data_IF_592979549475
#
_entry.id   IF_592979549475
#
_cell.length_a   1.000
_cell.length_b   1.000
_cell.length_c   1.000
_cell.angle_alpha   90.00
_cell.angle_beta   90.00
_cell.angle_gamma   90.00
#
_symmetry.space_group_name_H-M   'P 1'
#
loop_
_entity.id
_entity.type
_entity.pdbx_description
1 polymer ?
#
# COMPACT_ATOMS: atom_id res chain seq x y z
N UNK A 1 7.58 10.00 -18.29
CA UNK A 1 7.86 9.68 -16.81
C UNK A 1 6.57 9.05 -16.49
N UNK A 2 5.84 7.66 -15.94
CA UNK A 2 4.76 7.77 -15.47
C UNK A 2 4.81 8.38 -13.55
N UNK A 3 4.19 8.90 -13.65
CA UNK A 3 3.37 9.40 -12.24
C UNK A 3 2.64 8.63 -11.10
N UNK A 4 2.98 8.93 -9.98
CA UNK A 4 2.06 8.21 -8.85
C UNK A 4 0.63 8.07 -8.92
N UNK A 5 0.13 8.99 -9.40
CA UNK A 5 -1.23 8.76 -9.13
C UNK A 5 -1.50 7.45 -10.53
N UNK A 6 -0.89 7.72 -11.47
CA UNK A 6 -0.73 6.54 -12.59
C UNK A 6 -0.83 5.28 -12.18
N UNK A 7 0.00 5.09 -11.05
CA UNK A 7 0.50 3.83 -10.79
C UNK A 7 -0.32 3.04 -9.81
N UNK A 8 -0.52 3.97 -8.69
CA UNK A 8 -1.75 3.75 -7.63
C UNK A 8 -3.05 3.02 -8.72
N UNK A 9 -3.91 4.27 -9.50
CA UNK A 9 -4.74 4.07 -10.60
C UNK A 9 -4.87 2.77 -10.89
N UNK A 10 -3.72 1.88 -11.46
CA UNK A 10 -3.50 0.57 -12.12
C UNK A 10 -3.20 0.14 -10.82
N UNK A 11 -2.69 -0.03 -9.84
CA UNK A 11 -3.13 -0.82 -8.96
C UNK A 11 -4.01 -1.32 -7.84
N UNK A 12 -5.44 -0.28 -8.31
CA UNK A 12 -6.87 -0.24 -7.88
C UNK A 12 -7.50 -1.45 -9.29
N UNK A 13 -6.82 -1.17 -10.21
CA UNK A 13 -7.32 -1.92 -11.71
C UNK A 13 -7.29 -3.00 -11.87
N UNK A 14 -6.12 -3.50 -11.34
CA UNK A 14 -5.33 -4.90 -11.19
C UNK A 14 -5.79 -5.21 -9.67
N UNK A 15 -6.81 -4.92 -8.90
CA UNK A 15 -7.44 -5.66 -7.90
C UNK A 15 -5.44 -5.83 -7.01
N UNK A 16 -4.45 -5.06 -7.14
CA UNK A 16 -3.15 -5.39 -6.55
C UNK A 16 -3.85 -5.09 -4.95
N UNK A 17 -3.18 -5.51 -4.08
CA UNK A 17 -3.10 -5.07 -2.52
C UNK A 17 -1.76 -4.04 -2.48
N UNK A 18 -0.85 -4.35 -2.88
CA UNK A 18 0.47 -3.59 -2.47
C UNK A 18 0.65 -3.48 -3.99
N UNK A 19 1.82 -2.27 -3.78
CA UNK A 19 2.62 -1.65 -5.16
C UNK A 19 3.97 -1.54 -4.12
N UNK A 20 5.01 -1.72 -4.91
CA UNK A 20 6.20 -1.57 -4.45
C UNK A 20 6.87 -0.83 -5.37
N UNK A 21 7.65 0.41 -5.24
CA UNK A 21 8.78 1.27 -5.73
C UNK A 21 10.08 1.04 -5.72
N UNK A 22 10.93 0.65 -6.38
CA UNK A 22 12.50 0.07 -5.66
C UNK A 22 13.30 0.73 -7.23
N UNK A 23 14.25 1.70 -6.95
CA UNK A 23 15.82 1.26 -7.94
C UNK A 23 16.26 -0.31 -8.29
N UNK A 24 16.33 -0.23 -9.42
CA UNK A 24 16.92 -1.09 -10.50
C UNK A 24 15.77 -1.93 -10.50
N UNK A 25 14.43 -1.74 -10.41
CA UNK A 25 13.46 -2.90 -10.29
C UNK A 25 12.21 -1.83 -11.50
N UNK A 26 11.04 -2.50 -12.21
CA UNK A 26 9.74 -2.13 -12.46
C UNK A 26 9.36 -1.62 -11.25
N UNK A 27 8.56 -0.66 -11.28
CA UNK A 27 7.34 -0.75 -10.82
C UNK A 27 6.56 -2.31 -9.94
N UNK A 28 6.13 -2.84 -8.95
CA UNK A 28 5.56 -4.02 -8.56
C UNK A 28 4.66 -3.76 -8.26
N UNK A 29 3.91 -5.13 -8.38
CA UNK A 29 2.55 -5.06 -7.93
C UNK A 29 1.91 -6.59 -6.96
N UNK A 30 1.79 -6.56 -6.01
CA UNK A 30 1.22 -7.72 -5.67
C UNK A 30 -0.28 -8.10 -5.42
N UNK A 31 -0.55 -8.66 -6.39
CA UNK A 31 -1.71 -9.40 -7.05
C UNK A 31 -1.88 -10.73 -6.79
N UNK A 32 -3.19 -11.22 -5.70
CA UNK A 32 -3.71 -12.35 -5.09
C UNK A 32 -2.57 -13.27 -4.54
N UNK A 33 -1.71 -12.74 -3.47
CA UNK A 33 -0.38 -12.88 -3.10
C UNK A 33 0.64 -12.63 -3.64
N UNK A 34 0.80 -12.71 -4.70
CA UNK A 34 2.01 -12.71 -5.68
C UNK A 34 2.74 -11.64 -6.36
N UNK A 35 3.80 -11.28 -6.61
CA UNK A 35 4.43 -10.43 -6.95
C UNK A 35 4.34 -10.61 -8.31
N UNK A 36 3.48 -9.15 -8.91
CA UNK A 36 4.25 -8.77 -10.55
C UNK A 36 4.27 -7.52 -11.11
N UNK A 37 5.50 -8.21 -11.94
CA UNK A 37 6.13 -6.27 -12.24
C UNK A 37 5.60 -5.68 -13.17
N UNK A 38 5.85 -4.15 -13.26
CA UNK A 38 4.92 -3.59 -14.15
C UNK A 38 5.92 -4.06 -15.90
N UNK A 39 4.95 -4.00 -16.92
CA UNK A 39 5.76 -3.96 -17.85
C UNK A 39 6.53 -2.03 -18.32
N UNK A 40 7.04 -2.03 -17.71
CA UNK A 40 7.85 -0.77 -17.48
C UNK A 40 9.75 -0.47 -17.21
N UNK A 41 9.76 0.33 -17.61
CA UNK A 41 11.57 0.06 -17.80
C UNK A 41 11.85 0.02 -16.06
N UNK A 42 13.05 0.16 -15.92
CA UNK A 42 13.73 -0.11 -14.62
C UNK A 42 14.18 1.21 -14.09
N UNK A 43 13.28 1.29 -12.99
CA UNK A 43 13.09 2.75 -12.04
C UNK A 43 15.10 2.89 -11.74
N UNK A 44 15.25 4.30 -12.06
CA UNK A 44 16.47 4.89 -11.06
C UNK A 44 16.05 5.54 -9.91
N UNK A 45 17.81 5.82 -9.30
CA UNK A 45 17.13 6.50 -8.09
C UNK A 45 16.35 7.38 -7.83
N UNK A 46 16.36 8.50 -8.98
CA UNK A 46 16.06 9.59 -9.23
C UNK A 46 14.41 9.36 -9.22
N UNK A 47 14.35 8.48 -10.46
CA UNK A 47 12.51 8.49 -10.73
C UNK A 47 12.12 7.94 -9.53
N UNK A 48 12.40 7.09 -8.17
CA UNK A 48 11.99 6.49 -7.44
C UNK A 48 11.98 7.68 -6.43
N UNK A 49 13.01 8.37 -6.23
CA UNK A 49 12.84 9.74 -5.10
C UNK A 49 11.56 10.18 -5.60
N UNK A 50 11.63 10.56 -7.12
CA UNK A 50 10.21 11.30 -7.75
C UNK A 50 9.16 11.56 -6.99
N UNK A 51 8.64 9.82 -7.51
CA UNK A 51 7.86 9.12 -7.31
C UNK A 51 7.01 9.09 -5.72
N UNK A 52 7.85 9.15 -4.96
CA UNK A 52 8.10 9.22 -3.65
C UNK A 52 7.75 10.12 -2.58
N UNK A 53 8.32 11.38 -3.10
CA UNK A 53 8.22 12.43 -2.68
C UNK A 53 6.88 13.37 -3.63
N UNK A 54 6.03 12.38 -4.21
CA UNK A 54 5.22 13.59 -4.90
C UNK A 54 4.34 13.48 -4.23
N UNK A 55 3.80 12.61 -2.87
CA UNK A 55 3.14 12.71 -2.01
C UNK A 55 3.65 13.19 -0.70
N UNK A 56 4.55 13.20 -0.38
CA UNK A 56 5.22 14.05 0.31
C UNK A 56 5.15 15.39 1.07
N UNK A 57 4.71 16.48 2.15
CA UNK A 57 4.83 17.39 2.69
C UNK A 57 6.15 17.52 2.96
N UNK A 58 6.83 18.86 2.63
CA UNK A 58 8.35 19.09 2.93
C UNK A 58 8.23 18.90 4.36
N UNK A 59 7.63 19.25 5.51
CA UNK A 59 8.22 18.67 6.96
C UNK A 59 8.30 17.06 6.70
N UNK A 60 7.49 16.30 5.48
CA UNK A 60 7.56 14.77 6.03
C UNK A 60 8.83 14.63 5.36
N UNK A 61 9.11 15.23 3.87
CA UNK A 61 10.60 14.95 3.51
C UNK A 61 11.47 15.52 4.13
N UNK A 62 11.82 16.55 5.12
CA UNK A 62 13.07 16.44 5.62
C UNK A 62 12.82 15.45 7.08
N UNK A 63 11.67 14.80 7.67
CA UNK A 63 11.85 13.68 8.74
C UNK A 63 12.26 12.70 7.47
N UNK A 64 11.68 12.39 6.76
CA UNK A 64 12.04 10.90 6.11
C UNK A 64 13.28 10.91 5.46
N UNK A 65 14.27 12.11 5.82
CA UNK A 65 15.67 12.47 5.18
C UNK A 65 16.70 12.28 6.51
N UNK A 66 16.00 12.48 7.18
CA UNK A 66 16.52 12.72 9.08
C UNK A 66 16.58 10.76 9.70
N UNK A 67 15.26 10.97 9.09
CA UNK A 67 14.64 9.18 10.09
C UNK A 67 15.16 7.86 8.90
N UNK A 68 15.54 8.09 7.82
CA UNK A 68 15.13 7.20 6.71
C UNK A 68 13.87 6.22 6.81
N UNK A 69 13.36 6.86 7.26
CA UNK A 69 11.91 5.92 6.90
C UNK A 69 10.75 6.86 7.43
N UNK A 70 9.27 7.15 6.86
CA UNK A 70 8.23 7.54 7.17
C UNK A 70 7.00 6.84 6.79
N UNK A 71 6.20 6.05 7.71
CA UNK A 71 5.15 5.69 7.24
C UNK A 71 3.39 6.51 8.14
N UNK A 72 2.79 6.71 7.12
CA UNK A 72 1.99 7.82 6.73
C UNK A 72 0.98 6.83 5.70
N UNK A 73 -0.11 7.77 6.41
CA UNK A 73 -1.65 7.30 5.15
C UNK A 73 -2.09 8.95 4.34
N UNK A 74 -2.29 8.69 3.16
CA UNK A 74 -2.68 10.10 2.36
C UNK A 74 -4.08 9.22 1.59
N UNK A 75 -4.97 10.04 0.68
CA UNK A 75 -5.99 10.31 0.10
C UNK A 75 -5.44 10.86 -1.58
N UNK A 76 -5.69 10.45 -2.33
CA UNK A 76 -6.38 10.95 -3.68
C UNK A 76 -7.42 11.04 -3.63
N UNK A 77 -7.98 12.06 -4.28
CA UNK A 77 -9.17 12.73 -4.35
C UNK A 77 -9.72 11.89 -5.15
N UNK A 78 -11.16 11.47 -5.06
CA UNK A 78 -12.20 10.40 -6.45
C UNK A 78 -10.89 9.28 -6.40
N UNK A 79 -10.40 8.89 -6.22
CA UNK A 79 -9.45 7.16 -6.10
C UNK A 79 -9.39 6.61 -5.36
N UNK A 80 -8.63 6.74 -3.95
CA UNK A 80 -8.86 6.24 -2.84
C UNK A 80 -8.00 6.52 -1.68
N UNK A 81 -7.59 5.53 -0.49
CA UNK A 81 -6.67 6.02 0.43
C UNK A 81 -5.57 5.02 0.50
N UNK A 82 -4.80 5.33 0.83
CA UNK A 82 -3.87 4.67 0.61
C UNK A 82 -2.54 4.79 2.00
N UNK A 83 -1.99 3.58 2.89
CA UNK A 83 -0.69 3.84 3.52
C UNK A 83 0.14 3.56 2.83
N UNK A 84 1.26 4.45 3.18
CA UNK A 84 2.65 4.33 2.37
C UNK A 84 3.76 4.33 3.95
N UNK A 85 4.99 3.37 3.43
CA UNK A 85 6.11 3.38 3.77
C UNK A 85 7.13 3.87 3.06
N UNK A 86 7.87 4.75 3.47
CA UNK A 86 9.16 5.16 2.48
C UNK A 86 9.86 5.35 2.83
N UNK A 87 10.75 4.52 2.65
CA UNK A 87 12.42 4.22 3.24
C UNK A 87 13.65 4.23 2.33
N UNK A 88 14.89 4.47 2.68
CA UNK A 88 15.76 4.14 2.27
C UNK A 88 16.78 2.96 2.25
N UNK A 89 16.91 2.22 0.90
CA UNK A 89 17.32 0.93 0.70
C UNK A 89 18.93 1.28 -0.67
N UNK A 90 20.04 0.71 0.35
CA UNK A 90 21.11 0.89 -0.46
C UNK A 90 21.30 2.33 -1.27
N UNK A 91 21.29 3.02 -0.29
CA UNK A 91 21.24 4.67 -0.68
C UNK A 91 20.42 5.20 -1.13
N UNK A 92 18.85 4.63 -2.14
CA UNK A 92 18.28 5.22 -3.16
C UNK A 92 16.96 5.24 -1.88
N UNK A 93 16.18 5.57 -2.32
CA UNK A 93 14.79 5.91 -1.78
C UNK A 93 13.63 4.80 -2.37
N UNK A 94 13.02 4.01 -1.66
CA UNK A 94 12.22 3.37 -1.76
C UNK A 94 10.88 3.46 -1.06
N UNK A 95 9.40 2.84 -1.79
CA UNK A 95 8.29 3.01 -1.23
C UNK A 95 7.64 1.77 -1.48
N UNK A 96 6.38 1.47 -0.35
CA UNK A 96 5.35 0.46 -0.01
C UNK A 96 4.18 1.00 0.06
N UNK A 97 3.60 0.55 -0.89
CA UNK A 97 2.28 1.49 -1.09
C UNK A 97 1.13 0.24 -0.60
N UNK A 98 -0.01 0.59 0.45
CA UNK A 98 -1.19 -0.39 0.38
C UNK A 98 -2.65 0.62 0.31
N UNK A 99 -3.33 -0.35 -0.57
CA UNK A 99 -4.80 0.38 -0.72
C UNK A 99 -5.56 0.16 0.60
N UNK A 100 -6.44 0.87 0.74
CA UNK A 100 -7.40 1.18 2.32
C UNK A 100 -8.59 1.13 1.45
N UNK A 101 -9.25 0.37 1.50
CA UNK A 101 -10.93 0.08 0.62
C UNK A 101 -11.54 1.58 1.59
N UNK A 102 -12.58 2.52 1.02
CA UNK A 102 -13.71 2.98 2.00
C UNK A 102 -14.75 1.76 2.63
N UNK A 103 -15.13 1.15 1.68
CA UNK A 103 -16.23 -0.26 2.22
C UNK A 103 -15.85 -1.14 2.90
N UNK A 104 -16.18 -1.19 4.10
CA UNK A 104 -15.52 -2.42 4.98
C UNK A 104 -16.77 -3.67 4.19
N UNK A 105 -16.12 -4.67 3.67
CA UNK A 105 -17.15 -5.65 3.37
C UNK A 105 -18.00 -6.51 4.10
N UNK A 106 -19.23 -6.41 3.81
CA UNK A 106 -20.13 -7.13 4.98
C UNK A 106 -19.46 -8.50 5.33
N UNK A 107 -19.83 -9.27 6.40
CA UNK A 107 -19.08 -10.60 6.82
C UNK A 107 -19.94 -11.22 5.95
N UNK A 108 -20.77 -11.81 5.64
CA UNK A 108 -21.25 -12.78 4.49
C UNK A 108 -20.66 -12.69 3.05
N UNK A 109 -19.63 -11.94 3.38
CA UNK A 109 -18.87 -11.44 1.92
C UNK A 109 -17.55 -12.33 1.76
N UNK A 110 -17.16 -12.27 3.29
CA UNK A 110 -15.80 -12.83 3.48
C UNK A 110 -15.53 -14.30 3.52
N UNK A 111 -16.69 -15.11 3.06
CA UNK A 111 -16.46 -16.83 2.97
C UNK A 111 -16.59 -17.35 4.49
N UNK A 112 -17.12 -16.54 5.71
CA UNK A 112 -16.46 -16.69 6.96
C UNK A 112 -17.57 -17.79 7.52
N UNK A 113 -17.32 -18.73 8.27
CA UNK A 113 -18.13 -20.37 8.89
C UNK A 113 -19.64 -19.18 9.43
N UNK A 114 -20.59 -19.40 10.02
CA UNK A 114 -21.92 -18.82 9.96
C UNK A 114 -21.92 -18.59 11.87
N UNK A 115 -20.75 -19.48 12.02
CA UNK A 115 -20.55 -18.87 13.81
C UNK A 115 -20.16 -17.76 14.39
N UNK A 116 -19.07 -17.58 12.96
CA UNK A 116 -18.59 -16.38 13.60
C UNK A 116 -19.59 -14.82 14.13
N UNK A 117 -21.20 -15.05 12.77
CA UNK A 117 -21.91 -14.34 12.96
C UNK A 117 -22.64 -14.60 14.45
N UNK A 118 -22.59 -15.19 14.77
CA UNK A 118 -23.12 -15.95 16.66
C UNK A 118 -22.27 -15.19 17.34
N UNK A 119 -20.98 -15.06 17.52
CA UNK A 119 -20.09 -14.82 18.14
C UNK A 119 -19.80 -13.56 18.63
N UNK A 120 -20.05 -12.88 17.04
CA UNK A 120 -19.92 -11.08 17.62
C UNK A 120 -21.53 -10.90 17.76
N UNK A 121 -21.89 -11.49 18.23
CA UNK A 121 -23.15 -10.78 18.44
C UNK A 121 -23.72 -10.90 20.17
N UNK A 122 -22.79 -12.12 20.75
CA UNK A 122 -22.06 -12.19 22.28
C UNK A 122 -22.36 -10.82 23.20
N UNK A 123 -22.75 -10.34 24.02
CA UNK A 123 -22.61 -9.35 24.73
C UNK A 123 -21.45 -9.40 25.54
N UNK A 124 -20.66 -10.43 25.64
CA UNK A 124 -20.03 -10.35 26.72
C UNK A 124 -19.02 -10.92 26.35
N UNK A 125 -17.46 -11.37 26.63
CA UNK A 125 -16.57 -12.40 26.66
C UNK A 125 -15.68 -12.01 25.51
N UNK A 126 -14.51 -12.82 25.42
CA UNK A 126 -13.39 -13.09 24.68
C UNK A 126 -13.32 -13.97 23.38
N UNK A 127 -13.39 -13.90 22.44
CA UNK A 127 -13.14 -14.51 20.90
C UNK A 127 -11.83 -14.00 20.44
N UNK A 128 -10.85 -15.27 20.61
CA UNK A 128 -9.43 -15.04 19.84
C UNK A 128 -9.33 -16.04 18.28
N UNK A 129 -8.94 -15.29 17.44
CA UNK A 129 -8.59 -15.74 16.10
C UNK A 129 -7.28 -16.05 16.07
N UNK A 130 -6.85 -17.59 15.74
CA UNK A 130 -5.80 -17.65 16.08
C UNK A 130 -5.07 -18.11 14.68
N UNK A 131 -3.79 -18.40 14.23
CA UNK A 131 -3.27 -19.31 12.89
C UNK A 131 -2.28 -18.73 12.95
N UNK A 132 -1.77 -19.73 11.34
CA UNK A 132 -0.43 -19.12 11.10
C UNK A 132 -0.74 -18.43 9.99
#
# INVERSE_FOLDING_TARGET
MISLPQLLKAMLENRASDMHITSGSPPSFRVNGQIVRAKLDLLSPAETKELCYAVLTDQQKAHLEEEKQLDFSFGIRDLARFRANIYYQRGAVAGAFRHIPFDIPKMGNLGLPPVITQLVQKPRGLVLVTGA
#
